data_IF_936256430679
#
_entry.id   IF_936256430679
#
_cell.length_a   1.000
_cell.length_b   1.000
_cell.length_c   1.000
_cell.angle_alpha   90.00
_cell.angle_beta   90.00
_cell.angle_gamma   90.00
#
_symmetry.space_group_name_H-M   'P 1'
#
loop_
_entity.id
_entity.type
_entity.pdbx_description
1 polymer ?
#
# COMPACT_ATOMS: atom_id res chain seq x y z
N UNK A 1 -18.23 -7.90 -1.04
CA UNK A 1 -17.84 -6.14 -1.05
C UNK A 1 -16.06 -6.30 -1.30
N UNK A 2 -15.61 -6.25 -2.91
CA UNK A 2 -14.25 -5.79 -2.76
C UNK A 2 -13.81 -4.07 -2.67
N UNK A 3 -13.07 -3.93 -1.89
CA UNK A 3 -12.48 -2.29 -2.28
C UNK A 3 -11.60 -2.09 -3.43
N UNK A 4 -11.88 -1.17 -4.17
CA UNK A 4 -11.30 -0.50 -5.04
C UNK A 4 -9.80 -0.23 -4.41
N UNK A 5 -8.66 -0.41 -5.70
CA UNK A 5 -7.36 -0.04 -5.48
C UNK A 5 -7.35 1.66 -4.75
N UNK A 6 -8.32 2.79 -5.26
CA UNK A 6 -8.16 4.17 -4.63
C UNK A 6 -8.32 3.85 -2.70
N UNK A 7 -9.58 3.25 -2.85
CA UNK A 7 -10.29 2.46 -1.33
C UNK A 7 -9.02 1.97 -0.61
N UNK A 8 -8.42 1.50 -0.80
CA UNK A 8 -7.18 0.46 -0.33
C UNK A 8 -6.08 1.78 -0.09
N UNK A 9 -5.57 2.39 -0.98
CA UNK A 9 -4.69 3.35 -0.92
C UNK A 9 -4.96 4.57 0.64
N UNK A 10 -6.47 4.63 0.59
CA UNK A 10 -7.25 5.82 1.42
C UNK A 10 -7.09 5.53 2.93
N UNK A 11 -7.55 3.86 2.81
CA UNK A 11 -7.65 3.02 4.13
C UNK A 11 -5.33 3.43 4.34
N UNK A 12 -4.66 3.14 3.79
CA UNK A 12 -3.47 2.69 3.95
C UNK A 12 -3.10 3.77 4.58
N UNK A 13 -2.96 5.03 3.54
CA UNK A 13 -2.74 6.83 4.00
C UNK A 13 -3.50 7.02 5.50
N UNK A 14 -4.55 6.60 5.47
CA UNK A 14 -5.10 6.75 6.80
C UNK A 14 -4.49 6.10 7.85
N UNK A 15 -4.21 4.94 7.88
CA UNK A 15 -3.70 4.00 8.52
C UNK A 15 -2.06 4.19 9.49
N UNK A 16 -1.67 5.01 8.09
CA UNK A 16 0.00 5.34 7.98
C UNK A 16 0.31 6.82 8.68
N UNK A 17 -0.90 7.56 8.77
CA UNK A 17 -0.96 9.38 9.24
C UNK A 17 -1.47 8.41 10.78
N UNK A 18 -1.95 8.06 11.37
CA UNK A 18 -2.32 7.69 13.02
C UNK A 18 -1.34 6.80 13.09
N UNK A 19 -0.10 6.10 12.53
CA UNK A 19 0.75 5.68 13.10
C UNK A 19 0.72 4.17 13.30
N UNK A 20 -0.49 3.51 12.96
CA UNK A 20 -0.66 2.38 13.31
C UNK A 20 -0.61 1.34 12.27
N UNK A 21 0.41 1.41 11.40
CA UNK A 21 0.99 0.80 10.92
C UNK A 21 1.65 -0.69 11.26
N UNK A 22 1.53 -1.19 12.40
CA UNK A 22 3.03 -2.17 12.63
C UNK A 22 1.79 -3.39 13.48
N UNK A 23 0.51 -2.91 13.62
CA UNK A 23 -0.32 -3.97 13.91
C UNK A 23 -1.77 -4.27 13.30
N UNK A 24 -1.77 -3.45 12.20
CA UNK A 24 -3.57 -3.28 11.50
C UNK A 24 -3.54 -4.87 11.24
N UNK A 25 -4.08 -5.61 11.19
CA UNK A 25 -5.12 -6.71 10.42
C UNK A 25 -5.40 -6.04 9.32
N UNK A 26 -5.57 -4.87 9.12
CA UNK A 26 -6.31 -4.48 7.55
C UNK A 26 -5.08 -4.50 6.66
N UNK A 27 -4.24 -3.63 7.24
CA UNK A 27 -2.78 -3.75 6.72
C UNK A 27 -2.44 -4.56 6.15
N UNK A 28 -1.94 -5.91 6.77
CA UNK A 28 -1.46 -7.04 6.63
C UNK A 28 -2.03 -7.49 5.77
N UNK A 29 -3.44 -7.72 5.51
CA UNK A 29 -4.02 -7.94 4.11
C UNK A 29 -3.66 -7.56 2.79
N UNK A 30 -3.77 -5.64 2.84
CA UNK A 30 -3.44 -4.74 2.15
C UNK A 30 -1.57 -5.32 1.31
N UNK A 31 -0.85 -5.84 2.69
CA UNK A 31 0.80 -5.81 2.41
C UNK A 31 0.80 -7.36 1.83
N UNK A 32 -0.05 -8.14 1.52
CA UNK A 32 0.18 -9.73 1.33
C UNK A 32 -0.16 -9.06 -0.57
N UNK A 33 -0.80 -8.51 -0.79
CA UNK A 33 -0.83 -7.95 -2.25
C UNK A 33 -0.70 -7.09 -3.04
N UNK A 34 -0.60 -5.70 -2.32
CA UNK A 34 0.13 -4.60 -2.39
C UNK A 34 1.23 -4.39 -1.75
N UNK A 35 2.39 -3.25 -2.45
CA UNK A 35 3.10 -2.63 -1.37
C UNK A 35 2.89 -1.39 -1.52
N UNK A 36 2.78 -0.71 -0.58
CA UNK A 36 3.02 1.03 -0.89
C UNK A 36 4.25 1.68 -1.17
N UNK A 37 4.32 2.62 -1.95
CA UNK A 37 5.56 3.58 -2.88
C UNK A 37 5.46 4.56 -1.69
N UNK A 38 6.38 5.10 -0.78
CA UNK A 38 5.93 6.09 -0.11
C UNK A 38 6.78 7.23 -1.03
N UNK A 39 7.38 6.97 -2.07
CA UNK A 39 7.53 8.14 -3.54
C UNK A 39 6.31 8.70 -4.01
N UNK A 40 5.89 8.44 -4.62
CA UNK A 40 4.26 8.22 -4.88
C UNK A 40 2.97 8.08 -4.31
N UNK A 41 3.20 7.85 -3.02
CA UNK A 41 2.04 7.87 -2.20
C UNK A 41 0.95 6.88 -2.99
N UNK A 42 1.28 5.62 -3.39
CA UNK A 42 0.39 4.63 -4.03
C UNK A 42 0.60 3.59 -3.76
N UNK A 43 -0.67 2.70 -3.74
CA UNK A 43 -0.13 0.96 -3.75
C UNK A 43 0.10 0.61 -4.85
N UNK A 44 1.48 0.05 -4.97
CA UNK A 44 1.66 -0.96 -6.15
C UNK A 44 1.42 -2.51 -6.12
N UNK A 45 1.25 -3.11 -6.74
CA UNK A 45 1.32 -4.94 -7.12
C UNK A 45 2.47 -5.14 -6.46
N UNK A 46 2.29 -6.25 -5.10
CA UNK A 46 3.55 -6.47 -5.45
C UNK A 46 4.37 -7.39 -6.55
N UNK A 47 3.81 -7.94 -7.22
CA UNK A 47 4.25 -8.72 -8.78
C UNK A 47 4.97 -7.28 -9.67
N UNK A 48 4.55 -6.44 -9.51
CA UNK A 48 5.14 -5.24 -10.13
C UNK A 48 5.96 -3.85 -9.51
N UNK A 49 6.14 -4.27 -8.42
CA UNK A 49 6.58 -2.89 -7.43
C UNK A 49 8.09 -3.37 -7.57
N UNK A 50 8.67 -4.26 -7.79
CA UNK A 50 9.96 -4.22 -8.09
C UNK A 50 10.61 -3.52 -9.24
N UNK A 51 9.44 -3.69 -10.19
CA UNK A 51 9.91 -2.71 -11.65
C UNK A 51 9.62 -1.26 -11.62
N UNK A 52 8.60 -0.97 -11.19
CA UNK A 52 8.02 0.37 -9.86
C UNK A 52 8.98 0.61 -9.54
N UNK A 53 9.81 0.11 -8.64
CA UNK A 53 10.96 0.58 -7.69
C UNK A 53 12.09 0.94 -8.52
N UNK A 54 12.45 0.26 -9.74
CA UNK A 54 13.80 0.65 -10.81
C UNK A 54 13.47 1.60 -11.60
N UNK A 55 12.35 1.99 -11.91
CA UNK A 55 12.11 3.51 -12.25
C UNK A 55 12.19 4.56 -11.99
N UNK A 56 12.04 4.57 -10.26
CA UNK A 56 12.41 5.79 -9.65
C UNK A 56 14.08 5.82 -9.82
N UNK A 57 14.99 5.18 -9.64
CA UNK A 57 16.41 5.35 -9.97
C UNK A 57 16.81 5.83 -11.31
#
# INVERSE_FOLDING_TARGET
MTFTLEELEDIWITYYSHGGVNNSKVLAKIRAEYTFCPLCDHLIPNSEYQQHFDDHD
#
